data_IF_961206976485
#
_entry.id   IF_961206976485
#
_cell.length_a   1.000
_cell.length_b   1.000
_cell.length_c   1.000
_cell.angle_alpha   90.00
_cell.angle_beta   90.00
_cell.angle_gamma   90.00
#
_symmetry.space_group_name_H-M   'P 1'
#
loop_
_entity.id
_entity.type
_entity.pdbx_description
1 polymer ?
#
# COMPACT_ATOMS: atom_id res chain seq x y z
N UNK A 1 -9.55 -17.68 20.66
CA UNK A 1 -8.55 -18.08 19.80
C UNK A 1 -7.65 -19.25 20.37
N UNK A 2 -6.80 -19.03 21.44
CA UNK A 2 -5.47 -20.03 21.82
C UNK A 2 -5.84 -21.73 21.64
N UNK A 3 -7.29 -21.77 22.02
CA UNK A 3 -8.31 -22.98 22.13
C UNK A 3 -8.31 -23.84 20.52
N UNK A 4 -8.57 -23.03 19.26
CA UNK A 4 -8.74 -23.10 18.21
C UNK A 4 -7.58 -23.46 17.70
N UNK A 5 -7.74 -24.78 16.54
CA UNK A 5 -7.14 -25.12 15.24
C UNK A 5 -7.55 -24.13 14.07
N UNK A 6 -9.26 -24.33 14.41
CA UNK A 6 -9.73 -24.08 12.91
C UNK A 6 -10.99 -23.39 13.78
N UNK A 7 -11.76 -22.47 12.70
CA UNK A 7 -13.14 -21.61 13.60
C UNK A 7 -13.39 -21.19 12.19
N UNK A 8 -14.62 -21.64 12.09
CA UNK A 8 -15.59 -21.86 10.48
C UNK A 8 -16.74 -20.82 11.20
N UNK A 9 -16.70 -19.33 9.99
CA UNK A 9 -17.75 -18.25 10.34
C UNK A 9 -19.24 -19.29 10.48
N UNK A 10 -19.96 -18.48 10.97
CA UNK A 10 -21.19 -18.97 10.61
C UNK A 10 -22.56 -19.33 9.19
N UNK A 11 -21.86 -18.67 8.17
CA UNK A 11 -22.01 -18.59 6.98
C UNK A 11 -21.65 -19.17 6.58
N UNK A 12 -20.28 -20.07 6.79
CA UNK A 12 -19.27 -20.87 6.27
C UNK A 12 -18.53 -20.28 5.04
N UNK A 13 -18.51 -18.83 5.20
CA UNK A 13 -18.22 -17.53 3.90
C UNK A 13 -16.42 -18.15 4.26
N UNK A 14 -16.08 -18.04 5.54
CA UNK A 14 -14.44 -17.95 5.77
C UNK A 14 -14.30 -19.23 6.68
N UNK A 15 -13.05 -19.44 6.78
CA UNK A 15 -12.21 -20.17 8.12
C UNK A 15 -11.03 -19.42 8.58
N UNK A 16 -10.93 -19.99 9.79
CA UNK A 16 -9.37 -19.48 10.21
C UNK A 16 -8.55 -20.64 10.15
N UNK A 17 -7.66 -20.70 9.99
CA UNK A 17 -7.02 -22.04 10.13
C UNK A 17 -5.79 -21.37 10.58
N UNK A 18 -5.33 -22.29 11.87
CA UNK A 18 -4.20 -21.85 12.94
C UNK A 18 -2.75 -22.46 11.56
N UNK A 19 -1.69 -21.67 12.01
CA UNK A 19 0.12 -21.83 11.29
C UNK A 19 0.87 -21.52 12.06
N UNK A 20 1.91 -22.05 12.24
CA UNK A 20 2.74 -21.49 12.85
C UNK A 20 3.21 -20.45 12.83
N UNK A 21 3.82 -19.34 13.76
CA UNK A 21 4.20 -17.96 14.30
C UNK A 21 5.86 -18.35 13.84
N UNK A 22 6.39 -18.30 13.07
CA UNK A 22 7.96 -18.21 13.01
C UNK A 22 8.73 -16.68 14.01
N UNK A 23 7.87 -15.85 14.25
CA UNK A 23 7.78 -14.58 14.77
C UNK A 23 7.70 -14.26 16.38
N UNK A 24 8.62 -14.26 17.01
CA UNK A 24 8.87 -14.33 19.11
C UNK A 24 7.42 -13.39 19.22
N UNK A 25 7.56 -12.60 18.47
CA UNK A 25 6.31 -11.43 19.36
C UNK A 25 4.86 -11.91 19.17
N UNK A 26 4.56 -12.95 18.58
CA UNK A 26 3.08 -13.54 18.15
C UNK A 26 3.16 -14.58 18.96
N UNK A 27 2.10 -15.01 19.66
CA UNK A 27 1.47 -16.10 20.37
C UNK A 27 0.80 -16.85 19.28
N UNK A 28 -0.52 -16.62 18.16
CA UNK A 28 -0.67 -17.15 17.26
C UNK A 28 -0.82 -16.33 16.17
N UNK A 29 -0.83 -17.24 14.97
CA UNK A 29 -0.74 -16.74 13.65
C UNK A 29 -1.94 -17.97 12.48
N UNK A 30 -2.87 -17.25 12.56
CA UNK A 30 -3.96 -17.84 11.78
C UNK A 30 -4.02 -17.38 10.16
N UNK A 31 -4.40 -18.32 9.11
CA UNK A 31 -4.94 -17.67 7.85
C UNK A 31 -6.16 -17.41 8.09
N UNK A 32 -6.65 -16.69 7.27
CA UNK A 32 -8.27 -16.04 7.20
C UNK A 32 -8.00 -16.89 5.92
N UNK A 33 -8.92 -18.05 5.17
CA UNK A 33 -9.33 -18.54 4.13
C UNK A 33 -11.14 -18.22 4.09
N UNK A 34 -11.05 -17.34 2.60
CA UNK A 34 -12.33 -17.36 2.10
C UNK A 34 -12.79 -17.82 1.39
N UNK A 35 -13.93 -18.33 1.26
CA UNK A 35 -14.86 -19.68 0.73
C UNK A 35 -15.57 -18.63 -0.49
N UNK A 36 -15.59 -19.11 -2.33
CA UNK A 36 -16.17 -18.18 -2.79
C UNK A 36 -16.42 -19.63 -3.93
N UNK A 37 -17.77 -19.63 -4.36
CA UNK A 37 -18.34 -20.39 -5.52
C UNK A 37 -18.07 -20.14 -6.39
N UNK A 38 -17.17 -20.74 -7.40
CA UNK A 38 -16.82 -20.96 -9.27
C UNK A 38 -17.08 -21.91 -9.60
N UNK A 39 -17.64 -21.75 -10.51
CA UNK A 39 -17.99 -23.02 -11.60
C UNK A 39 -18.30 -24.58 -11.23
N UNK A 40 -19.25 -24.02 -9.97
CA UNK A 40 -19.72 -25.19 -9.30
C UNK A 40 -18.69 -26.16 -8.09
N UNK A 41 -17.85 -25.36 -8.05
CA UNK A 41 -16.86 -25.73 -6.71
C UNK A 41 -16.56 -24.79 -5.82
N UNK A 42 -16.19 -25.21 -4.72
CA UNK A 42 -16.02 -24.29 -3.34
C UNK A 42 -14.92 -23.88 -3.43
N UNK A 43 -13.75 -22.73 -3.96
CA UNK A 43 -12.70 -22.46 -3.59
C UNK A 43 -12.68 -21.85 -2.58
N UNK A 44 -11.27 -22.25 -2.23
CA UNK A 44 -10.78 -21.47 -0.60
C UNK A 44 -9.37 -20.52 -1.39
N UNK A 45 -9.43 -19.30 -0.69
CA UNK A 45 -8.09 -18.76 -0.81
C UNK A 45 -7.89 -17.85 0.11
N UNK A 46 -6.70 -17.75 0.66
CA UNK A 46 -6.04 -16.69 1.51
C UNK A 46 -5.93 -15.78 1.49
N UNK A 47 -6.74 -15.10 2.49
CA UNK A 47 -7.57 -13.17 2.30
C UNK A 47 -6.32 -12.86 3.09
N UNK A 48 -6.11 -13.17 3.86
CA UNK A 48 -5.31 -12.26 5.32
C UNK A 48 -4.67 -13.33 6.65
N UNK A 49 -3.78 -13.01 6.95
CA UNK A 49 -3.04 -13.64 7.87
C UNK A 49 -3.23 -12.68 9.37
N UNK A 50 -4.00 -13.26 10.26
CA UNK A 50 -4.22 -12.82 11.80
C UNK A 50 -3.37 -12.85 12.09
N UNK A 51 -2.78 -11.77 13.21
CA UNK A 51 -1.64 -12.26 14.41
C UNK A 51 -2.39 -11.56 15.56
N UNK A 52 -2.22 -12.47 16.86
CA UNK A 52 -2.38 -12.08 17.99
C UNK A 52 -0.76 -11.97 19.29
N UNK A 53 -0.79 -11.01 19.59
CA UNK A 53 0.53 -10.98 20.61
C UNK A 53 0.77 -12.26 21.01
N UNK A 54 1.39 -12.29 22.00
CA UNK A 54 2.62 -13.57 22.64
C UNK A 54 1.64 -13.57 24.15
N UNK A 55 1.04 -12.39 24.65
CA UNK A 55 0.41 -12.33 25.83
C UNK A 55 -0.56 -11.69 25.63
N UNK A 56 -2.43 -12.19 25.91
CA UNK A 56 -3.09 -11.48 26.24
C UNK A 56 -2.83 -10.51 27.68
N UNK A 57 -3.48 -9.49 27.38
CA UNK A 57 -3.28 -8.13 28.51
C UNK A 57 -4.34 -9.12 29.38
N UNK A 58 -3.85 -8.97 30.70
CA UNK A 58 -5.30 -9.28 31.81
C UNK A 58 -6.59 -8.49 31.46
N UNK A 59 -7.65 -9.42 31.85
CA UNK A 59 -9.43 -8.93 31.13
C UNK A 59 -9.73 -7.91 31.09
N UNK A 60 -8.96 -6.64 32.03
CA UNK A 60 -8.98 -5.30 32.10
C UNK A 60 -8.52 -4.88 30.81
N UNK A 61 -8.16 -5.01 30.44
CA UNK A 61 -6.91 -4.82 28.72
C UNK A 61 -7.42 -4.51 27.64
N UNK A 62 -7.18 -3.70 26.73
CA UNK A 62 -7.45 -4.24 25.39
C UNK A 62 -6.37 -5.24 24.13
N UNK A 63 -6.78 -6.32 23.96
CA UNK A 63 -6.20 -6.83 23.04
C UNK A 63 -6.33 -7.09 21.83
N UNK A 64 -4.70 -6.33 21.09
CA UNK A 64 -4.72 -6.30 19.74
C UNK A 64 -4.34 -7.42 18.89
N UNK A 65 -5.60 -7.48 17.79
CA UNK A 65 -4.70 -7.91 16.38
C UNK A 65 -4.33 -7.50 15.58
N UNK A 66 -3.84 -8.03 14.85
CA UNK A 66 -2.90 -7.72 13.51
C UNK A 66 -3.45 -8.63 12.33
N UNK A 67 -4.50 -7.75 11.31
CA UNK A 67 -4.80 -8.46 10.09
C UNK A 67 -4.01 -8.13 8.65
N UNK A 68 -3.03 -8.91 8.12
CA UNK A 68 -2.07 -8.67 7.10
C UNK A 68 -2.52 -8.91 5.96
N UNK A 69 -3.46 -8.23 4.90
CA UNK A 69 -4.08 -7.99 3.66
C UNK A 69 -3.29 -8.82 2.61
N UNK A 70 -3.94 -9.92 2.02
CA UNK A 70 -3.15 -10.65 1.01
C UNK A 70 -3.43 -9.49 -0.52
N UNK A 71 -2.21 -9.56 -0.83
CA UNK A 71 -1.98 -8.22 -1.91
C UNK A 71 -3.53 -8.31 -3.26
N UNK A 72 -3.61 -9.42 -3.23
CA UNK A 72 -5.10 -9.93 -4.49
C UNK A 72 -6.19 -9.63 -3.83
N UNK A 73 -6.14 -9.17 -2.80
CA UNK A 73 -7.44 -8.47 -2.20
C UNK A 73 -7.78 -7.60 -2.50
N UNK A 74 -6.90 -6.44 -2.92
CA UNK A 74 -7.14 -4.79 -3.06
C UNK A 74 -7.53 -4.65 -4.95
N UNK A 75 -7.07 -5.71 -5.86
CA UNK A 75 -7.24 -5.93 -7.35
C UNK A 75 -8.25 -7.14 -7.81
N UNK A 76 -8.83 -7.76 -7.00
CA UNK A 76 -9.70 -8.72 -7.42
C UNK A 76 -11.16 -8.33 -7.06
N UNK A 77 -12.07 -8.10 -8.36
CA UNK A 77 -13.53 -7.67 -8.38
C UNK A 77 -14.04 -8.29 -7.29
N UNK A 78 -14.85 -7.59 -6.41
CA UNK A 78 -15.75 -8.83 -5.30
C UNK A 78 -16.80 -8.51 -5.78
N UNK A 79 -17.53 -7.51 -6.39
CA UNK A 79 -18.24 -6.68 -6.90
C UNK A 79 -18.35 -5.76 -7.68
N UNK A 80 -19.60 -5.44 -8.59
CA UNK A 80 -20.10 -4.07 -9.09
C UNK A 80 -21.23 -3.22 -8.15
N UNK A 81 -21.07 -2.35 -7.83
CA UNK A 81 -21.70 -1.59 -7.16
C UNK A 81 -22.08 -0.01 -7.91
N UNK A 82 -23.01 0.40 -8.36
CA UNK A 82 -23.31 1.62 -8.65
C UNK A 82 -22.54 1.78 -9.89
N UNK A 83 -22.05 0.77 -10.70
CA UNK A 83 -21.04 1.27 -12.24
C UNK A 83 -19.82 1.14 -11.49
N UNK A 84 -19.55 0.94 -10.16
CA UNK A 84 -17.77 1.05 -10.06
C UNK A 84 -17.48 -0.55 -8.72
N UNK A 85 -16.84 -0.78 -9.69
CA UNK A 85 -15.84 -1.99 -8.93
C UNK A 85 -15.41 -1.96 -7.77
N UNK A 86 -15.46 -2.74 -6.91
CA UNK A 86 -15.52 -3.31 -5.47
C UNK A 86 -14.14 -3.98 -5.56
N UNK A 87 -13.30 -4.21 -4.54
CA UNK A 87 -12.30 -5.23 -4.44
C UNK A 87 -13.19 -6.02 -2.88
N UNK A 88 -12.44 -7.41 -2.68
CA UNK A 88 -12.20 -8.02 -1.76
C UNK A 88 -12.08 -7.46 -0.54
N UNK A 89 -11.27 -6.21 -0.22
CA UNK A 89 -11.12 -5.65 1.12
C UNK A 89 -12.54 -5.57 1.51
N UNK A 90 -13.76 -5.12 0.95
CA UNK A 90 -15.08 -4.76 1.06
C UNK A 90 -15.49 -5.88 2.54
N UNK A 91 -14.77 -7.08 2.14
CA UNK A 91 -14.94 -7.81 3.59
C UNK A 91 -14.68 -8.51 4.05
N UNK A 92 -13.60 -6.86 4.55
CA UNK A 92 -13.07 -6.98 6.14
C UNK A 92 -13.72 -6.33 7.37
N UNK A 93 -14.83 -5.77 7.03
CA UNK A 93 -15.99 -5.64 7.98
C UNK A 93 -16.49 -6.56 8.47
N UNK A 94 -17.16 -7.39 7.51
CA UNK A 94 -18.11 -9.00 7.91
C UNK A 94 -16.76 -9.62 8.70
N UNK A 95 -15.48 -10.11 8.27
CA UNK A 95 -14.43 -10.58 8.53
C UNK A 95 -14.34 -10.25 10.64
N UNK A 96 -14.23 -9.16 10.34
CA UNK A 96 -14.25 -8.12 11.95
C UNK A 96 -15.17 -8.70 12.64
N UNK A 97 -16.51 -7.96 12.59
CA UNK A 97 -18.14 -8.51 12.77
C UNK A 97 -18.38 -10.11 13.50
N UNK A 98 -17.67 -11.01 12.53
CA UNK A 98 -18.18 -12.06 12.93
C UNK A 98 -16.67 -12.49 14.23
N UNK A 99 -15.72 -11.95 14.47
CA UNK A 99 -14.67 -12.48 15.15
C UNK A 99 -14.71 -11.48 16.15
N UNK A 100 -15.61 -10.25 16.34
CA UNK A 100 -15.64 -9.35 17.73
C UNK A 100 -14.88 -8.66 17.52
N UNK A 101 -14.22 -8.40 16.31
CA UNK A 101 -13.11 -7.37 16.54
C UNK A 101 -13.68 -5.76 15.73
N UNK A 102 -12.74 -5.01 16.10
CA UNK A 102 -12.99 -3.62 15.94
C UNK A 102 -11.90 -2.93 15.62
N UNK A 103 -12.12 -2.01 13.98
CA UNK A 103 -10.92 -1.58 13.66
C UNK A 103 -10.35 -0.74 14.43
N UNK A 104 -8.77 -0.62 15.01
CA UNK A 104 -8.31 0.41 15.73
C UNK A 104 -7.55 1.23 15.28
N UNK A 105 -6.66 0.58 14.05
CA UNK A 105 -5.94 1.49 13.19
C UNK A 105 -5.22 0.89 11.97
N UNK A 106 -4.72 1.50 10.89
CA UNK A 106 -4.47 1.34 9.99
C UNK A 106 -2.60 1.32 10.32
N UNK A 107 -1.75 -0.19 10.21
CA UNK A 107 -0.55 0.90 10.74
C UNK A 107 0.58 0.79 9.74
N UNK A 108 0.48 0.21 8.65
CA UNK A 108 1.20 0.26 7.66
C UNK A 108 0.42 0.20 6.35
N UNK A 109 0.41 1.20 5.37
CA UNK A 109 -0.48 1.09 3.68
C UNK A 109 0.54 1.55 3.22
N UNK A 110 0.32 0.80 1.68
CA UNK A 110 1.11 1.26 0.46
C UNK A 110 0.07 1.66 -0.75
N UNK A 111 0.48 2.67 -0.84
CA UNK A 111 -0.55 3.42 -1.91
C UNK A 111 -0.08 3.32 -3.07
N UNK A 112 -0.59 2.44 -4.16
CA UNK A 112 0.07 2.66 -5.75
C UNK A 112 -0.61 3.54 -6.69
N UNK A 113 -0.05 4.31 -7.22
CA UNK A 113 -0.47 5.13 -8.91
C UNK A 113 0.27 4.12 -9.92
N UNK A 114 -0.27 3.19 -10.46
CA UNK A 114 0.40 2.47 -12.35
C UNK A 114 -0.13 3.92 -13.33
N UNK A 115 1.24 3.95 -14.25
CA UNK A 115 0.67 4.76 -15.05
C UNK A 115 1.83 4.30 -16.49
N UNK A 116 1.60 4.93 -17.64
CA UNK A 116 2.39 4.91 -18.50
C UNK A 116 3.43 5.84 -18.56
N UNK A 117 3.78 6.47 -17.68
CA UNK A 117 4.50 7.30 -17.47
C UNK A 117 5.59 7.33 -17.04
N UNK A 118 6.75 7.41 -16.67
CA UNK A 118 8.65 7.00 -16.73
C UNK A 118 9.19 8.21 -15.58
N UNK A 119 8.03 8.23 -14.61
CA UNK A 119 8.70 9.11 -13.77
C UNK A 119 9.93 8.99 -12.98
N UNK A 120 10.08 7.84 -12.67
CA UNK A 120 12.05 7.58 -12.54
C UNK A 120 12.71 8.85 -13.63
N UNK A 121 12.38 8.12 -14.68
CA UNK A 121 13.47 9.26 -15.66
C UNK A 121 12.78 10.22 -15.51
N UNK A 122 11.96 10.51 -15.34
CA UNK A 122 11.72 12.35 -15.44
C UNK A 122 12.46 13.20 -14.10
N UNK A 123 12.27 12.48 -13.06
CA UNK A 123 12.55 12.79 -11.74
C UNK A 123 13.88 12.54 -12.09
N UNK A 124 15.23 11.72 -12.61
CA UNK A 124 16.40 11.76 -12.29
C UNK A 124 16.95 12.92 -14.06
N UNK A 125 15.97 13.44 -14.76
CA UNK A 125 16.35 13.65 -15.32
C UNK A 125 16.23 15.21 -14.56
N UNK A 126 15.71 15.93 -14.10
CA UNK A 126 15.01 17.16 -13.08
C UNK A 126 16.17 17.25 -12.13
N UNK A 127 16.42 15.88 -11.65
CA UNK A 127 17.74 16.12 -10.71
C UNK A 127 19.16 16.52 -11.25
N UNK A 128 19.42 16.23 -12.60
CA UNK A 128 21.07 16.43 -13.30
C UNK A 128 20.62 17.85 -13.92
N UNK A 129 19.40 18.70 -13.34
CA UNK A 129 19.38 19.52 -14.61
C UNK A 129 19.09 20.93 -13.63
N UNK A 130 20.25 21.69 -14.60
CA UNK A 130 20.52 23.45 -13.55
C UNK A 130 19.70 24.21 -13.49
N UNK A 131 18.19 24.00 -14.15
CA UNK A 131 17.57 25.03 -14.21
C UNK A 131 16.59 24.26 -12.72
N UNK A 132 16.68 23.24 -12.57
CA UNK A 132 15.94 22.75 -11.50
C UNK A 132 16.50 22.36 -10.23
N UNK A 133 15.65 23.00 -8.84
CA UNK A 133 16.32 22.92 -7.61
C UNK A 133 15.70 22.01 -6.86
N UNK A 134 16.52 21.14 -6.32
CA UNK A 134 15.62 20.11 -5.94
C UNK A 134 15.17 20.05 -4.11
N UNK A 135 13.73 19.95 -4.05
CA UNK A 135 13.16 19.95 -2.40
C UNK A 135 13.03 19.00 -1.82
N UNK A 136 14.19 18.54 -0.89
CA UNK A 136 13.98 16.93 -0.28
C UNK A 136 13.46 17.12 0.93
N UNK A 137 12.38 16.26 1.48
CA UNK A 137 11.97 16.19 2.76
C UNK A 137 11.89 17.61 3.45
N UNK A 138 11.36 18.50 2.76
CA UNK A 138 10.96 19.67 2.67
C UNK A 138 11.96 21.03 2.52
N UNK A 139 13.15 20.56 2.40
CA UNK A 139 14.74 20.79 2.58
C UNK A 139 14.72 21.39 1.13
N UNK A 140 15.19 22.80 0.65
CA UNK A 140 16.07 23.53 -0.21
C UNK A 140 17.65 22.52 -0.67
N UNK A 141 17.66 22.22 -1.71
CA UNK A 141 18.83 21.61 -1.93
C UNK A 141 19.50 22.45 -2.82
N UNK A 142 20.57 23.63 -2.56
CA UNK A 142 20.68 24.51 -3.53
C UNK A 142 22.64 24.29 -3.99
N UNK A 143 23.11 23.53 -2.76
CA UNK A 143 24.07 22.78 -3.52
C UNK A 143 24.06 21.58 -4.10
N UNK A 144 24.54 21.56 -5.35
CA UNK A 144 24.38 20.82 -6.41
C UNK A 144 25.54 19.61 -6.23
N UNK A 145 26.66 19.67 -5.61
CA UNK A 145 27.54 18.72 -5.09
C UNK A 145 27.19 18.16 -4.15
N UNK A 146 26.05 18.42 -3.07
CA UNK A 146 25.83 18.12 -2.01
C UNK A 146 25.21 16.13 -2.29
N UNK A 147 25.49 15.07 -1.81
CA UNK A 147 25.58 14.07 -1.64
C UNK A 147 23.99 13.40 -1.23
N UNK A 148 22.98 13.23 -1.59
CA UNK A 148 21.38 13.53 -1.29
C UNK A 148 21.16 12.19 -1.18
N UNK A 149 21.27 11.48 0.40
CA UNK A 149 21.67 10.27 0.79
C UNK A 149 19.87 9.26 0.54
N UNK A 150 19.43 10.36 0.74
CA UNK A 150 17.41 10.52 0.97
C UNK A 150 17.54 9.90 -0.13
N UNK A 151 18.02 9.37 -1.42
CA UNK A 151 17.53 9.07 -3.00
C UNK A 151 18.19 8.63 -3.85
N UNK A 152 17.78 6.67 -3.53
CA UNK A 152 18.55 5.63 -3.78
C UNK A 152 18.43 5.90 -5.41
N UNK A 153 19.74 5.84 -6.44
CA UNK A 153 18.51 5.35 -7.74
C UNK A 153 20.03 4.02 -7.99
N UNK A 154 18.89 3.08 -8.16
CA UNK A 154 18.84 1.80 -8.70
C UNK A 154 18.68 1.07 -10.18
N UNK A 155 19.68 1.06 -11.36
CA UNK A 155 19.68 1.27 -12.29
C UNK A 155 20.36 -0.42 -12.64
N UNK A 156 19.75 -1.29 -13.47
CA UNK A 156 19.63 -2.53 -13.45
C UNK A 156 19.93 -3.04 -15.06
N UNK A 157 20.93 -3.83 -15.37
CA UNK A 157 21.29 -3.83 -17.03
C UNK A 157 21.42 -5.11 -17.81
N UNK A 158 22.07 -4.97 -18.72
CA UNK A 158 23.02 -6.37 -19.13
C UNK A 158 24.30 -6.00 -19.88
N UNK A 159 24.82 -6.87 -19.94
CA UNK A 159 26.80 -5.93 -20.74
C UNK A 159 26.54 -4.98 -21.86
N UNK A 160 26.17 -4.75 -22.07
CA UNK A 160 25.57 -4.03 -23.19
C UNK A 160 24.80 -3.04 -22.80
N UNK A 161 23.71 -2.49 -21.94
CA UNK A 161 23.64 -1.34 -21.81
C UNK A 161 22.77 -1.29 -20.45
N UNK A 162 23.06 0.05 -19.86
CA UNK A 162 21.39 0.14 -18.54
C UNK A 162 20.01 -0.01 -19.18
N UNK A 163 19.11 -0.61 -18.70
CA UNK A 163 17.96 -0.89 -19.11
C UNK A 163 16.54 -0.52 -18.52
N UNK A 164 17.08 -0.30 -17.11
CA UNK A 164 15.85 0.27 -15.93
C UNK A 164 16.53 1.18 -15.06
N UNK A 165 15.94 2.38 -14.65
CA UNK A 165 15.72 3.04 -13.42
C UNK A 165 14.82 2.83 -12.48
N UNK A 166 15.23 2.46 -11.51
CA UNK A 166 14.20 2.94 -10.15
C UNK A 166 14.95 3.44 -9.09
N UNK A 167 13.70 4.71 -8.31
CA UNK A 167 14.23 5.09 -7.39
C UNK A 167 13.49 4.87 -6.17
N UNK A 168 14.32 5.01 -4.76
CA UNK A 168 13.69 5.07 -3.90
C UNK A 168 14.13 6.37 -2.99
N UNK A 169 13.02 6.71 -2.13
CA UNK A 169 13.15 8.18 -1.37
C UNK A 169 12.71 7.64 0.07
N UNK A 170 13.55 8.15 1.02
CA UNK A 170 13.04 7.81 2.38
C UNK A 170 14.17 8.31 2.85
N UNK A 171 13.64 9.17 3.97
CA UNK A 171 14.29 10.22 4.95
C UNK A 171 14.70 9.12 5.81
N UNK A 172 16.06 9.13 6.32
CA UNK A 172 16.74 8.62 7.52
C UNK A 172 16.61 8.36 8.27
N UNK A 173 15.35 9.70 9.05
CA UNK A 173 15.35 9.84 10.64
C UNK A 173 13.59 9.05 10.53
N UNK A 174 13.20 8.65 9.35
CA UNK A 174 11.36 8.67 9.90
C UNK A 174 11.30 7.43 8.99
N UNK A 175 11.05 6.64 10.17
CA UNK A 175 10.57 5.00 9.89
C UNK A 175 8.89 5.28 9.13
N UNK A 176 8.93 4.32 8.08
CA UNK A 176 7.89 4.37 7.22
C UNK A 176 6.73 5.16 6.24
N UNK A 177 7.74 6.44 5.93
CA UNK A 177 7.38 7.08 4.83
C UNK A 177 8.27 6.95 3.87
N UNK A 178 8.20 6.29 3.07
CA UNK A 178 8.72 6.42 1.28
C UNK A 178 8.25 6.28 0.49
N UNK A 179 8.91 6.94 -0.82
CA UNK A 179 8.66 6.57 -2.14
C UNK A 179 9.36 5.68 -2.80
N UNK A 180 8.91 4.87 -3.78
CA UNK A 180 9.39 3.86 -4.35
C UNK A 180 8.90 3.80 -6.14
N UNK A 181 9.81 4.55 -7.23
CA UNK A 181 9.69 4.52 -8.29
C UNK A 181 10.57 4.17 -9.48
N UNK A 182 9.41 2.96 -10.13
CA UNK A 182 9.89 1.56 -10.68
C UNK A 182 8.86 1.37 -12.25
N UNK A 183 9.92 0.09 -12.66
CA UNK A 183 9.06 -0.19 -14.06
C UNK A 183 8.25 -1.44 -13.41
N UNK A 184 7.47 -1.40 -13.08
CA UNK A 184 6.50 -2.41 -12.69
C UNK A 184 5.98 -3.31 -13.49
N UNK A 185 5.75 -3.23 -14.77
CA UNK A 185 5.67 -4.44 -15.94
C UNK A 185 6.63 -5.43 -15.60
N UNK A 186 7.84 -4.70 -15.64
CA UNK A 186 9.49 -5.88 -15.07
C UNK A 186 9.39 -6.63 -14.06
N UNK A 187 8.64 -6.49 -13.26
CA UNK A 187 8.49 -6.88 -11.79
C UNK A 187 7.34 -8.00 -12.33
N UNK A 188 5.77 -7.42 -12.43
CA UNK A 188 5.23 -8.57 -13.17
C UNK A 188 5.58 -9.31 -13.78
N UNK A 189 6.25 -9.55 -14.96
CA UNK A 189 7.28 -10.66 -15.64
C UNK A 189 7.81 -11.24 -15.35
N UNK A 190 7.84 -11.02 -13.91
CA UNK A 190 8.75 -12.38 -12.79
C UNK A 190 7.64 -12.81 -11.85
N UNK A 191 6.54 -12.34 -12.19
CA UNK A 191 5.48 -12.46 -10.53
C UNK A 191 4.25 -13.33 -11.21
N UNK A 192 3.65 -13.91 -10.50
CA UNK A 192 2.01 -14.31 -10.56
C UNK A 192 0.93 -13.49 -11.08
N UNK A 193 1.46 -12.04 -10.65
CA UNK A 193 0.16 -11.02 -10.25
C UNK A 193 -0.40 -10.66 -11.91
N UNK A 194 -0.57 -11.46 -12.16
CA UNK A 194 -1.82 -11.18 -13.53
C UNK A 194 -2.61 -10.25 -13.14
N UNK A 195 -3.40 -10.22 -11.81
CA UNK A 195 -4.14 -9.50 -11.69
C UNK A 195 -4.56 -8.19 -11.62
N UNK A 196 -3.29 -7.75 -11.10
CA UNK A 196 -2.84 -6.11 -11.04
C UNK A 196 -3.65 -5.45 -12.60
N UNK A 197 -2.73 -5.49 -13.49
CA UNK A 197 -3.23 -4.78 -14.48
C UNK A 197 -4.59 -5.09 -15.03
N UNK A 198 -5.52 -6.22 -14.91
CA UNK A 198 -6.78 -6.38 -15.04
C UNK A 198 -7.64 -5.35 -14.28
N UNK A 199 -7.05 -4.90 -12.97
CA UNK A 199 -7.96 -3.90 -11.87
C UNK A 199 -7.49 -2.77 -12.67
N UNK A 200 -6.79 -2.05 -13.12
CA UNK A 200 -6.66 -0.71 -13.23
C UNK A 200 -6.82 -0.79 -15.12
N UNK A 201 -7.07 -1.74 -15.84
CA UNK A 201 -7.29 -1.68 -17.43
C UNK A 201 -5.96 -1.77 -18.10
N UNK A 202 -4.58 -1.60 -17.53
CA UNK A 202 -3.56 -1.26 -18.41
C UNK A 202 -3.15 -1.95 -19.19
N UNK A 203 -2.73 -1.93 -20.61
CA UNK A 203 -2.76 -3.41 -21.21
C UNK A 203 -1.07 -3.25 -21.58
N UNK A 204 -0.11 -2.08 -21.63
CA UNK A 204 1.25 -2.20 -22.43
C UNK A 204 2.71 -1.35 -21.57
N UNK A 205 2.51 -0.35 -21.40
CA UNK A 205 3.47 0.47 -19.99
C UNK A 205 2.71 0.45 -18.79
N UNK A 206 3.12 -0.25 -17.68
CA UNK A 206 2.72 -0.22 -16.25
C UNK A 206 4.09 0.70 -15.59
N UNK A 207 4.40 1.91 -15.65
CA UNK A 207 5.20 1.96 -14.31
C UNK A 207 4.65 2.25 -12.61
N UNK A 208 4.93 2.66 -12.21
CA UNK A 208 4.56 2.39 -10.37
C UNK A 208 4.96 3.89 -9.32
N UNK A 209 4.08 4.39 -9.16
CA UNK A 209 4.81 5.35 -8.45
C UNK A 209 4.19 4.69 -6.54
N UNK A 210 5.01 4.00 -5.80
CA UNK A 210 4.61 3.74 -4.29
C UNK A 210 4.61 4.59 -3.44
N UNK A 211 3.78 4.68 -2.18
CA UNK A 211 3.79 5.49 -1.10
C UNK A 211 3.55 4.49 -0.07
N UNK A 212 4.84 4.22 0.59
CA UNK A 212 4.15 3.89 2.48
C UNK A 212 3.86 4.48 3.34
N UNK A 213 3.21 4.19 4.27
CA UNK A 213 2.98 5.69 4.81
C UNK A 213 2.28 4.80 6.50
N UNK A 214 2.59 5.19 7.57
CA UNK A 214 2.31 4.57 8.54
C UNK A 214 0.98 5.45 9.25
N UNK A 215 0.82 5.13 10.50
CA UNK A 215 -0.39 5.35 11.31
C UNK A 215 -0.75 6.83 11.44
N UNK A 216 0.66 7.29 12.06
CA UNK A 216 0.97 8.62 11.90
C UNK A 216 1.20 9.76 10.85
N UNK A 217 1.20 9.19 9.78
CA UNK A 217 1.24 9.96 8.45
C UNK A 217 -0.50 9.92 8.36
N UNK A 218 -1.25 8.65 8.21
CA UNK A 218 -2.42 8.64 8.64
C UNK A 218 -2.78 9.86 9.29
N UNK A 219 -2.88 9.67 10.52
CA UNK A 219 -3.34 10.94 11.14
C UNK A 219 -3.19 12.38 10.65
N UNK A 220 -1.86 12.30 10.08
CA UNK A 220 -1.03 13.80 9.62
C UNK A 220 -1.94 14.41 8.54
N UNK A 221 -2.41 13.57 7.80
CA UNK A 221 -3.11 13.62 6.19
C UNK A 221 -4.54 14.28 6.88
N UNK A 222 -5.58 13.25 7.41
CA UNK A 222 -7.00 13.91 7.61
C UNK A 222 -6.41 15.39 9.06
N UNK A 223 -5.96 15.10 9.83
CA UNK A 223 -5.61 16.53 10.46
C UNK A 223 -5.29 17.76 9.61
N UNK A 224 -4.63 17.34 8.31
CA UNK A 224 -4.23 18.44 7.01
C UNK A 224 -6.00 18.80 6.32
N UNK A 225 -6.15 18.03 6.36
CA UNK A 225 -7.60 18.07 5.73
C UNK A 225 -8.68 19.10 6.36
N UNK A 226 -8.56 18.80 7.87
CA UNK A 226 -9.49 19.03 9.17
C UNK A 226 -10.46 17.88 8.79
N UNK A 227 -10.12 17.06 9.33
CA UNK A 227 -10.80 16.01 9.16
C UNK A 227 -10.56 14.47 10.24
N UNK A 228 -11.05 13.95 10.57
CA UNK A 228 -11.20 12.97 11.42
C UNK A 228 -10.96 11.41 10.77
N UNK A 229 -10.01 10.02 10.78
CA UNK A 229 -9.94 9.17 9.82
C UNK A 229 -11.26 8.90 10.35
N UNK A 230 -12.18 8.16 9.24
CA UNK A 230 -13.48 7.75 9.33
C UNK A 230 -13.59 6.46 9.66
N UNK A 231 -13.53 5.94 11.22
CA UNK A 231 -13.31 4.28 11.21
C UNK A 231 -14.21 3.55 10.93
N UNK A 232 -15.65 4.09 11.21
CA UNK A 232 -16.80 3.69 10.13
C UNK A 232 -16.39 3.72 8.20
N UNK A 233 -16.58 3.10 7.82
CA UNK A 233 -16.69 2.63 6.43
C UNK A 233 -15.37 2.57 5.84
N UNK A 234 -14.43 2.83 6.71
CA UNK A 234 -13.27 3.15 5.87
C UNK A 234 -12.66 2.02 4.88
N UNK A 235 -12.65 0.43 5.07
CA UNK A 235 -12.55 -0.53 4.58
C UNK A 235 -13.54 -0.32 3.15
N UNK A 236 -14.88 -0.20 3.29
CA UNK A 236 -15.73 -0.05 2.15
C UNK A 236 -15.39 1.35 1.28
N UNK A 237 -14.69 2.03 1.91
CA UNK A 237 -14.38 3.62 1.14
C UNK A 237 -13.24 3.18 0.07
N UNK A 238 -12.21 2.28 1.25
CA UNK A 238 -10.79 1.51 0.06
C UNK A 238 -10.96 1.16 -0.47
N UNK A 239 -12.25 -0.05 -0.82
CA UNK A 239 -12.68 -0.87 -1.11
C UNK A 239 -13.49 -0.61 -2.75
N UNK A 240 -14.10 0.56 -2.25
CA UNK A 240 -14.77 1.01 -3.80
C UNK A 240 -13.87 2.12 -4.51
N UNK A 241 -13.89 1.45 -5.62
CA UNK A 241 -12.93 2.28 -6.85
C UNK A 241 -12.82 3.53 -7.35
N UNK A 242 -14.09 3.81 -7.29
CA UNK A 242 -14.54 5.23 -7.36
C UNK A 242 -14.15 6.26 -6.29
N UNK A 243 -15.04 6.13 -5.01
CA UNK A 243 -14.71 6.45 -3.63
C UNK A 243 -13.23 6.56 -3.38
N UNK A 244 -12.13 5.50 -3.44
CA UNK A 244 -10.97 5.47 -2.93
C UNK A 244 -10.07 6.61 -3.55
N UNK A 245 -10.11 6.15 -5.33
CA UNK A 245 -9.05 6.96 -6.05
C UNK A 245 -8.57 7.94 -5.87
N UNK A 246 -9.79 9.28 -5.49
CA UNK A 246 -9.38 10.42 -5.37
C UNK A 246 -8.61 10.42 -3.81
N UNK A 247 -9.31 10.27 -3.06
CA UNK A 247 -8.70 10.45 -1.69
C UNK A 247 -7.45 9.74 -1.25
N UNK A 248 -7.44 8.18 -2.17
CA UNK A 248 -5.55 7.63 -2.10
C UNK A 248 -4.96 8.74 -3.33
N UNK A 249 -5.02 9.68 -4.24
CA UNK A 249 -3.98 10.57 -4.98
C UNK A 249 -4.16 11.37 -4.35
N UNK A 250 -4.68 12.06 -3.36
CA UNK A 250 -4.07 13.19 -2.32
C UNK A 250 -3.65 12.84 -1.71
N UNK A 251 -3.31 11.44 -0.70
CA UNK A 251 -2.60 11.11 -0.30
C UNK A 251 -0.90 10.66 -1.05
N UNK A 252 -0.99 10.29 -1.92
CA UNK A 252 0.14 10.34 -2.89
C UNK A 252 0.89 11.47 -3.23
N UNK A 253 0.01 12.29 -3.75
CA UNK A 253 0.20 13.64 -3.77
C UNK A 253 0.94 14.88 -2.26
N UNK A 254 -0.01 14.45 -1.38
CA UNK A 254 0.41 15.65 -0.21
C UNK A 254 1.78 14.91 0.14
N UNK A 255 2.04 13.68 0.34
CA UNK A 255 3.42 12.97 0.97
C UNK A 255 4.68 12.73 -0.28
N UNK A 256 4.29 12.65 -1.13
CA UNK A 256 5.01 12.62 -2.35
C UNK A 256 5.93 14.47 -2.72
N UNK A 257 5.27 15.12 -2.51
CA UNK A 257 5.70 16.72 -2.40
C UNK A 257 6.76 17.22 -1.39
N UNK A 258 5.76 16.37 0.47
CA UNK A 258 7.01 16.24 0.96
C UNK A 258 8.13 16.04 0.99
N UNK A 259 8.33 14.42 0.64
CA UNK A 259 9.29 13.54 0.56
C UNK A 259 10.51 14.03 -0.94
N UNK A 260 9.88 14.67 -1.88
CA UNK A 260 10.68 14.85 -2.77
C UNK A 260 9.67 16.03 -3.93
N UNK A 261 10.05 17.14 -4.16
CA UNK A 261 9.25 17.95 -5.28
C UNK A 261 10.63 19.17 -5.57
N UNK A 262 10.43 19.54 -6.83
CA UNK A 262 10.78 20.39 -7.65
C UNK A 262 11.26 21.74 -7.25
N UNK A 263 12.06 22.88 -7.95
CA UNK A 263 12.22 23.82 -7.51
C UNK A 263 12.47 24.49 -9.30
N UNK A 264 11.02 25.22 -10.43
CA UNK A 264 11.74 25.39 -11.66
C UNK A 264 11.67 26.95 -11.45
N UNK A 265 12.78 27.32 -11.94
CA UNK A 265 12.80 29.34 -12.06
C UNK A 265 11.57 29.96 -10.83
N UNK A 266 11.90 29.43 -9.58
CA UNK A 266 11.43 29.87 -8.52
C UNK A 266 9.66 29.63 -8.13
N UNK A 267 9.16 28.83 -8.94
CA UNK A 267 7.97 27.70 -8.69
C UNK A 267 8.15 26.60 -7.91
N UNK A 268 7.33 26.04 -7.76
CA UNK A 268 7.48 24.92 -6.72
C UNK A 268 7.03 24.00 -7.78
N UNK A 269 7.22 22.26 -8.01
CA UNK A 269 6.69 21.65 -9.86
C UNK A 269 6.92 20.10 -8.34
N UNK A 270 5.99 19.69 -8.46
CA UNK A 270 5.53 17.98 -8.10
C UNK A 270 6.13 17.14 -9.11
N UNK A 271 6.78 15.84 -8.78
CA UNK A 271 6.70 14.77 -9.33
C UNK A 271 5.74 14.60 -10.32
N UNK A 272 4.75 14.95 -10.19
CA UNK A 272 4.01 14.28 -11.40
C UNK A 272 3.92 15.45 -12.01
N UNK A 273 4.16 16.99 -12.00
CA UNK A 273 4.06 18.05 -12.99
C UNK A 273 5.28 17.97 -13.71
N UNK A 274 6.32 17.06 -13.78
CA UNK A 274 7.55 16.76 -14.69
C UNK A 274 7.12 16.14 -15.62
#
# INVERSE_FOLDING_TARGET
MNEYNELVDSDDSFTLVRVPSDEALFANSFHVMVSFDGSGRTHQKKFATLKTKLRSMGDDKINYVWLYIENWVFYEVFGIYDGSKCNWLACVDYIADELGLILNNITDLHIALDTNIDFAKKISKAQFDDDYIVVLNGTIRSNKDEILDDILHVKTGNQRRLKTLSLYVSPKKKDGLSLKIYDKKRELEKSNKNYIPQWNGLKNKNYRVELTIKNEHLKEFYQWKGEVIPNELLMATLASQSQSQDLLFDMLYYFSNRLLRFSYKGKGISIFQL
#
